data_IF_377768360254
#
_entry.id   IF_377768360254
#
_cell.length_a   1.000
_cell.length_b   1.000
_cell.length_c   1.000
_cell.angle_alpha   90.00
_cell.angle_beta   90.00
_cell.angle_gamma   90.00
#
_symmetry.space_group_name_H-M   'P 1'
#
loop_
_entity.id
_entity.type
_entity.pdbx_description
1 polymer ?
2 non-polymer ?
3 water ?
#
# COMPACT_ATOMS: atom_id res chain seq x y z
N UNK A 5 2.02 -16.29 -11.61
CA UNK A 5 2.46 -14.91 -11.39
C UNK A 5 3.85 -14.81 -10.71
N UNK A 6 4.45 -13.60 -10.73
CA UNK A 6 5.77 -13.29 -10.15
C UNK A 6 5.76 -11.95 -9.41
N UNK A 7 6.64 -11.82 -8.39
CA UNK A 7 6.78 -10.59 -7.63
C UNK A 7 7.39 -9.46 -8.49
N UNK A 8 8.22 -9.84 -9.46
CA UNK A 8 8.91 -8.93 -10.38
C UNK A 8 8.01 -8.36 -11.48
N UNK A 9 6.73 -8.79 -11.54
CA UNK A 9 5.71 -8.27 -12.48
C UNK A 9 5.05 -7.02 -11.88
N UNK A 10 5.25 -6.82 -10.56
CA UNK A 10 4.74 -5.67 -9.81
C UNK A 10 5.75 -4.53 -9.84
N UNK A 11 7.01 -4.83 -10.23
CA UNK A 11 8.14 -3.90 -10.28
C UNK A 11 7.98 -2.75 -11.25
N UNK A 12 8.32 -1.53 -10.80
CA UNK A 12 8.29 -0.33 -11.63
C UNK A 12 7.56 0.84 -10.98
N UNK A 13 7.29 1.88 -11.80
CA UNK A 13 6.54 3.05 -11.41
C UNK A 13 5.12 2.92 -11.90
N UNK A 14 4.17 3.16 -10.99
CA UNK A 14 2.73 3.06 -11.20
C UNK A 14 2.11 4.39 -10.79
N UNK A 15 0.99 4.77 -11.42
CA UNK A 15 0.27 6.05 -11.28
C UNK A 15 -1.19 5.76 -10.97
N UNK A 16 -1.75 6.37 -9.90
CA UNK A 16 -3.17 6.15 -9.52
C UNK A 16 -4.14 6.61 -10.60
N UNK A 17 -5.15 5.77 -10.94
CA UNK A 17 -6.19 6.09 -11.94
C UNK A 17 -7.63 5.97 -11.41
N UNK A 18 -7.83 5.13 -10.38
CA UNK A 18 -9.12 4.89 -9.75
C UNK A 18 -8.96 4.58 -8.26
N UNK A 19 -9.94 4.98 -7.46
CA UNK A 19 -9.95 4.77 -6.01
C UNK A 19 -11.40 4.55 -5.58
N UNK A 20 -11.66 3.52 -4.77
CA UNK A 20 -12.99 3.23 -4.23
C UNK A 20 -12.81 2.92 -2.77
N UNK A 21 -13.45 3.69 -1.88
CA UNK A 21 -13.43 3.45 -0.42
C UNK A 21 -12.22 3.97 0.34
N UNK A 22 -11.41 4.87 -0.28
CA UNK A 22 -10.21 5.38 0.38
C UNK A 22 -10.56 6.14 1.66
N UNK A 23 -11.59 7.02 1.59
CA UNK A 23 -12.09 7.80 2.74
C UNK A 23 -12.48 6.91 3.90
N UNK A 24 -13.39 5.94 3.67
CA UNK A 24 -13.81 5.01 4.71
C UNK A 24 -12.64 4.26 5.33
N UNK A 25 -11.70 3.78 4.49
CA UNK A 25 -10.50 3.06 4.96
C UNK A 25 -9.63 3.95 5.88
N UNK A 26 -9.45 5.22 5.50
CA UNK A 26 -8.70 6.19 6.29
C UNK A 26 -9.44 6.53 7.58
N UNK A 27 -10.78 6.61 7.52
CA UNK A 27 -11.63 6.88 8.69
C UNK A 27 -11.38 5.77 9.73
N UNK A 28 -11.45 4.50 9.30
CA UNK A 28 -11.20 3.31 10.10
C UNK A 28 -9.78 3.28 10.72
N UNK A 29 -8.73 3.76 9.98
CA UNK A 29 -7.33 3.81 10.46
C UNK A 29 -7.16 4.88 11.53
N UNK A 30 -8.22 5.68 11.77
CA UNK A 30 -8.24 6.76 12.75
C UNK A 30 -7.72 8.04 12.21
N UNK A 31 -7.86 8.26 10.90
CA UNK A 31 -7.39 9.51 10.30
C UNK A 31 -8.44 10.64 10.43
N UNK A 32 -7.96 11.84 10.81
CA UNK A 32 -8.78 13.03 10.97
C UNK A 32 -9.32 13.48 9.62
N UNK A 33 -10.47 14.19 9.63
CA UNK A 33 -11.16 14.72 8.46
C UNK A 33 -10.26 15.61 7.58
N UNK A 34 -9.37 16.39 8.21
CA UNK A 34 -8.47 17.27 7.48
C UNK A 34 -7.47 16.48 6.63
N UNK A 35 -6.81 15.47 7.22
CA UNK A 35 -5.86 14.61 6.50
C UNK A 35 -6.57 13.75 5.45
N UNK A 36 -7.81 13.33 5.74
CA UNK A 36 -8.60 12.53 4.81
C UNK A 36 -8.91 13.29 3.55
N UNK A 37 -9.14 14.62 3.67
CA UNK A 37 -9.48 15.44 2.51
C UNK A 37 -8.27 15.61 1.60
N UNK A 38 -7.09 15.82 2.21
CA UNK A 38 -5.79 15.95 1.55
C UNK A 38 -5.48 14.65 0.81
N UNK A 39 -5.47 13.51 1.55
CA UNK A 39 -5.19 12.17 1.03
C UNK A 39 -6.07 11.80 -0.17
N UNK A 40 -7.34 12.20 -0.13
CA UNK A 40 -8.28 11.97 -1.21
C UNK A 40 -7.93 12.83 -2.44
N UNK A 41 -7.38 14.04 -2.22
CA UNK A 41 -6.96 14.98 -3.28
C UNK A 41 -5.76 14.44 -4.07
N UNK A 42 -4.76 13.86 -3.35
CA UNK A 42 -3.51 13.34 -3.91
C UNK A 42 -3.74 12.27 -4.96
N UNK A 43 -2.85 12.26 -5.94
CA UNK A 43 -2.87 11.29 -7.03
C UNK A 43 -1.43 10.71 -7.04
N UNK A 44 -1.08 9.85 -6.07
CA UNK A 44 0.31 9.39 -6.00
C UNK A 44 0.85 8.40 -7.05
N UNK A 45 2.18 8.36 -7.15
CA UNK A 45 2.94 7.37 -7.91
C UNK A 45 3.37 6.32 -6.88
N UNK A 46 3.35 5.05 -7.29
CA UNK A 46 3.79 3.92 -6.48
C UNK A 46 4.99 3.28 -7.19
N UNK A 47 6.13 3.33 -6.51
CA UNK A 47 7.35 2.82 -7.09
C UNK A 47 7.72 1.57 -6.36
N UNK A 48 7.66 0.43 -7.07
CA UNK A 48 7.96 -0.89 -6.52
C UNK A 48 9.30 -1.43 -7.06
N UNK A 49 10.15 -1.92 -6.15
CA UNK A 49 11.43 -2.54 -6.46
C UNK A 49 11.50 -3.91 -5.74
N UNK A 50 11.85 -4.98 -6.47
CA UNK A 50 11.97 -6.30 -5.86
C UNK A 50 13.19 -7.10 -6.30
N UNK A 51 14.20 -7.16 -5.39
CA UNK A 51 15.49 -7.86 -5.43
C UNK A 51 15.21 -9.36 -5.16
N UNK A 52 14.17 -9.95 -5.83
CA UNK A 52 13.68 -11.32 -5.63
C UNK A 52 13.06 -11.59 -4.22
N UNK A 53 13.81 -11.28 -3.14
CA UNK A 53 13.42 -11.49 -1.75
C UNK A 53 13.42 -10.20 -0.90
N UNK A 54 14.05 -9.11 -1.42
CA UNK A 54 14.04 -7.79 -0.79
C UNK A 54 13.07 -6.88 -1.56
N UNK A 55 12.23 -6.16 -0.80
CA UNK A 55 11.16 -5.33 -1.35
C UNK A 55 11.16 -3.90 -0.87
N UNK A 56 11.01 -2.96 -1.80
CA UNK A 56 10.85 -1.53 -1.51
C UNK A 56 9.60 -1.00 -2.21
N UNK A 57 8.75 -0.29 -1.45
CA UNK A 57 7.53 0.34 -1.96
C UNK A 57 7.58 1.76 -1.52
N UNK A 58 7.72 2.65 -2.49
CA UNK A 58 7.74 4.08 -2.31
C UNK A 58 6.42 4.69 -2.85
N UNK A 59 5.77 5.53 -2.04
CA UNK A 59 4.58 6.26 -2.49
C UNK A 59 4.92 7.76 -2.58
N UNK A 60 5.00 8.27 -3.79
CA UNK A 60 5.34 9.66 -4.07
C UNK A 60 4.09 10.51 -4.28
N UNK A 61 3.96 11.56 -3.50
CA UNK A 61 2.89 12.56 -3.67
C UNK A 61 3.52 13.91 -3.36
N UNK A 62 2.99 14.99 -3.95
CA UNK A 62 3.49 16.33 -3.64
C UNK A 62 3.20 16.68 -2.18
N UNK A 63 2.15 16.06 -1.61
CA UNK A 63 1.74 16.22 -0.21
C UNK A 63 2.63 15.52 0.78
N UNK A 64 2.99 14.26 0.51
CA UNK A 64 3.80 13.39 1.38
C UNK A 64 4.36 12.25 0.57
N UNK A 65 5.59 11.89 0.88
CA UNK A 65 6.31 10.78 0.32
C UNK A 65 6.61 9.84 1.47
N UNK A 66 6.23 8.59 1.27
CA UNK A 66 6.39 7.49 2.19
C UNK A 66 7.22 6.41 1.49
N UNK A 67 7.91 5.58 2.28
CA UNK A 67 8.68 4.44 1.81
C UNK A 67 9.06 3.42 2.87
N UNK A 68 9.12 2.16 2.45
CA UNK A 68 9.54 1.07 3.31
C UNK A 68 10.33 0.06 2.52
N UNK A 69 11.32 -0.54 3.18
CA UNK A 69 12.19 -1.58 2.65
C UNK A 69 12.17 -2.76 3.58
N UNK A 70 11.96 -3.94 3.02
CA UNK A 70 11.90 -5.14 3.83
C UNK A 70 12.48 -6.32 3.12
N UNK A 71 12.51 -7.42 3.85
CA UNK A 71 12.92 -8.71 3.35
C UNK A 71 11.63 -9.46 3.44
N UNK A 72 11.20 -10.06 2.36
CA UNK A 72 9.95 -10.81 2.37
C UNK A 72 9.94 -11.88 3.52
N UNK A 73 8.83 -11.97 4.27
CA UNK A 73 8.67 -12.92 5.37
C UNK A 73 9.19 -12.46 6.72
N UNK A 74 10.00 -11.38 6.79
CA UNK A 74 10.53 -10.84 8.05
C UNK A 74 9.77 -9.61 8.54
N UNK A 75 9.48 -9.56 9.86
CA UNK A 75 8.77 -8.47 10.50
C UNK A 75 9.64 -7.29 10.88
N UNK A 76 9.35 -6.14 10.27
CA UNK A 76 10.05 -4.87 10.40
C UNK A 76 9.15 -3.77 10.98
N UNK A 77 9.78 -2.68 11.41
CA UNK A 77 9.16 -1.45 11.91
C UNK A 77 8.93 -0.53 10.69
N UNK A 78 7.64 -0.14 10.47
CA UNK A 78 7.17 0.70 9.35
C UNK A 78 6.47 1.95 9.85
N UNK A 79 6.83 3.13 9.30
CA UNK A 79 6.16 4.39 9.64
C UNK A 79 5.25 4.73 8.47
N UNK A 80 3.94 4.79 8.74
CA UNK A 80 2.92 5.03 7.71
C UNK A 80 2.70 6.53 7.38
N UNK A 81 2.06 6.81 6.21
CA UNK A 81 1.70 8.15 5.73
C UNK A 81 0.95 8.96 6.81
N UNK A 82 0.01 8.31 7.51
CA UNK A 82 -0.82 8.87 8.58
C UNK A 82 -0.15 8.85 9.96
N UNK A 83 1.16 8.59 10.01
CA UNK A 83 1.95 8.57 11.23
C UNK A 83 1.77 7.37 12.18
N UNK A 84 1.19 6.24 11.75
CA UNK A 84 1.15 5.06 12.63
C UNK A 84 2.54 4.42 12.57
N UNK A 85 3.04 3.93 13.70
CA UNK A 85 4.31 3.19 13.75
C UNK A 85 3.84 1.74 13.86
N UNK A 86 4.08 0.93 12.82
CA UNK A 86 3.56 -0.45 12.79
C UNK A 86 4.68 -1.49 12.68
N UNK A 87 4.37 -2.73 13.10
CA UNK A 87 5.22 -3.92 12.94
C UNK A 87 4.57 -4.60 11.75
N UNK A 88 5.27 -4.60 10.62
CA UNK A 88 4.73 -5.12 9.35
C UNK A 88 5.49 -6.34 8.85
N UNK A 89 4.79 -7.21 8.10
CA UNK A 89 5.35 -8.36 7.40
C UNK A 89 4.81 -8.38 5.99
N UNK A 90 5.70 -8.50 5.01
CA UNK A 90 5.33 -8.63 3.60
C UNK A 90 5.63 -10.04 3.11
N UNK A 91 4.74 -10.59 2.29
CA UNK A 91 4.85 -11.93 1.75
C UNK A 91 4.28 -12.01 0.37
N UNK A 92 4.99 -12.67 -0.53
CA UNK A 92 4.42 -12.90 -1.84
C UNK A 92 3.80 -14.31 -1.84
N UNK A 93 2.46 -14.40 -1.81
CA UNK A 93 1.72 -15.67 -1.79
C UNK A 93 0.51 -15.65 -2.73
N UNK A 94 0.30 -16.76 -3.48
CA UNK A 94 -0.82 -16.97 -4.41
C UNK A 94 -0.99 -15.86 -5.48
N UNK A 95 0.14 -15.47 -6.12
CA UNK A 95 0.18 -14.45 -7.18
C UNK A 95 -0.23 -13.05 -6.71
N UNK A 96 0.05 -12.74 -5.44
CA UNK A 96 -0.28 -11.45 -4.83
C UNK A 96 0.73 -11.11 -3.76
N UNK A 97 1.04 -9.82 -3.64
CA UNK A 97 1.93 -9.34 -2.59
C UNK A 97 1.02 -8.94 -1.44
N UNK A 98 1.26 -9.52 -0.28
CA UNK A 98 0.46 -9.28 0.91
C UNK A 98 1.30 -8.56 1.95
N UNK A 99 0.75 -7.48 2.51
CA UNK A 99 1.38 -6.66 3.54
C UNK A 99 0.39 -6.55 4.69
N UNK A 100 0.78 -7.11 5.83
CA UNK A 100 -0.02 -7.17 7.03
C UNK A 100 0.57 -6.24 8.06
N UNK A 101 -0.23 -5.29 8.56
CA UNK A 101 0.22 -4.29 9.54
C UNK A 101 -0.41 -4.53 10.89
N UNK A 102 0.36 -4.28 11.94
CA UNK A 102 -0.07 -4.46 13.32
C UNK A 102 0.41 -3.32 14.14
N UNK A 103 -0.50 -2.71 14.93
CA UNK A 103 -0.22 -1.57 15.81
C UNK A 103 -1.35 -1.46 16.83
N UNK A 104 -1.00 -1.10 18.09
CA UNK A 104 -1.92 -0.88 19.24
C UNK A 104 -3.15 -1.80 19.24
N UNK A 105 -2.92 -3.13 19.15
CA UNK A 105 -3.95 -4.18 19.14
C UNK A 105 -4.79 -4.30 17.86
N UNK A 106 -4.54 -3.41 16.85
CA UNK A 106 -5.26 -3.35 15.57
C UNK A 106 -4.49 -3.98 14.40
N UNK A 107 -5.24 -4.39 13.34
CA UNK A 107 -4.67 -4.98 12.14
C UNK A 107 -5.26 -4.45 10.82
N UNK A 108 -4.39 -4.32 9.79
CA UNK A 108 -4.76 -4.00 8.41
C UNK A 108 -4.01 -4.91 7.41
N UNK A 109 -4.63 -5.17 6.26
CA UNK A 109 -4.05 -6.00 5.20
C UNK A 109 -4.12 -5.31 3.82
N UNK A 110 -2.94 -5.06 3.21
CA UNK A 110 -2.83 -4.45 1.88
C UNK A 110 -2.33 -5.55 0.92
N UNK A 111 -3.12 -5.82 -0.11
CA UNK A 111 -2.85 -6.85 -1.10
C UNK A 111 -2.72 -6.19 -2.45
N UNK A 112 -1.59 -6.46 -3.11
CA UNK A 112 -1.20 -5.91 -4.39
C UNK A 112 -1.02 -7.04 -5.38
N UNK A 113 -1.80 -7.01 -6.46
CA UNK A 113 -1.78 -8.01 -7.52
C UNK A 113 -1.94 -7.36 -8.89
N UNK A 114 -1.55 -8.07 -9.96
CA UNK A 114 -1.70 -7.55 -11.32
C UNK A 114 -2.98 -8.08 -11.94
N UNK A 115 -3.70 -7.21 -12.65
CA UNK A 115 -4.99 -7.54 -13.24
C UNK A 115 -5.18 -6.67 -14.48
N UNK A 116 -4.92 -7.28 -15.64
CA UNK A 116 -5.00 -6.67 -16.96
C UNK A 116 -3.98 -5.54 -17.13
N UNK A 117 -2.73 -5.82 -16.72
CA UNK A 117 -1.62 -4.86 -16.80
C UNK A 117 -1.66 -3.78 -15.71
N UNK A 118 -2.79 -3.67 -14.98
CA UNK A 118 -3.04 -2.71 -13.91
C UNK A 118 -2.69 -3.27 -12.51
N UNK A 119 -2.11 -2.41 -11.64
CA UNK A 119 -1.80 -2.75 -10.25
C UNK A 119 -3.08 -2.48 -9.45
N UNK A 120 -3.59 -3.52 -8.80
CA UNK A 120 -4.80 -3.46 -8.00
C UNK A 120 -4.41 -3.58 -6.53
N UNK A 121 -4.68 -2.51 -5.76
CA UNK A 121 -4.35 -2.41 -4.34
C UNK A 121 -5.62 -2.45 -3.50
N UNK A 122 -5.84 -3.58 -2.82
CA UNK A 122 -6.97 -3.84 -1.93
C UNK A 122 -6.51 -3.63 -0.51
N UNK A 123 -7.07 -2.62 0.16
CA UNK A 123 -6.74 -2.29 1.55
C UNK A 123 -7.94 -2.66 2.42
N UNK A 124 -7.71 -3.49 3.45
CA UNK A 124 -8.77 -3.94 4.34
C UNK A 124 -8.44 -3.67 5.81
N UNK A 125 -9.40 -3.10 6.54
CA UNK A 125 -9.30 -2.92 7.98
C UNK A 125 -10.70 -3.17 8.52
N UNK A 126 -10.82 -4.25 9.32
CA UNK A 126 -12.09 -4.71 9.88
C UNK A 126 -13.11 -4.91 8.74
N UNK A 127 -14.29 -4.28 8.81
CA UNK A 127 -15.32 -4.42 7.78
C UNK A 127 -15.01 -3.56 6.54
N UNK A 128 -14.07 -2.61 6.69
CA UNK A 128 -13.75 -1.65 5.65
C UNK A 128 -12.78 -2.15 4.59
N UNK A 129 -13.17 -1.97 3.32
CA UNK A 129 -12.37 -2.33 2.15
C UNK A 129 -12.22 -1.13 1.23
N UNK A 130 -11.01 -0.95 0.71
CA UNK A 130 -10.61 0.10 -0.22
C UNK A 130 -9.92 -0.56 -1.43
N UNK A 131 -10.21 -0.05 -2.63
CA UNK A 131 -9.60 -0.53 -3.86
C UNK A 131 -8.96 0.62 -4.58
N UNK A 132 -7.62 0.57 -4.76
CA UNK A 132 -6.83 1.58 -5.49
C UNK A 132 -6.24 0.92 -6.74
N UNK A 133 -6.52 1.49 -7.92
CA UNK A 133 -6.02 0.98 -9.20
C UNK A 133 -4.92 1.90 -9.69
N UNK A 134 -3.77 1.29 -10.02
CA UNK A 134 -2.61 1.99 -10.59
C UNK A 134 -2.32 1.54 -12.04
N UNK A 135 -1.82 2.47 -12.85
CA UNK A 135 -1.39 2.15 -14.21
C UNK A 135 0.10 2.39 -14.36
N UNK A 136 0.80 1.48 -15.07
CA UNK A 136 2.25 1.54 -15.27
C UNK A 136 2.71 2.79 -16.04
N UNK A 137 3.73 3.50 -15.50
CA UNK A 137 4.40 4.66 -16.11
C UNK A 137 5.69 4.08 -16.73
N UNK A 138 6.54 3.45 -15.89
CA UNK A 138 7.78 2.77 -16.26
C UNK A 138 7.84 1.39 -15.61
X LIG B 1 -0.49 8.31 0.44
X LIG B 1 -1.98 10.47 -0.48
X LIG B 1 -1.28 4.08 0.76
X LIG B 1 -1.93 3.51 -0.39
X LIG B 1 -1.05 3.23 1.89
X LIG B 1 -2.32 2.15 -0.38
X LIG B 1 -2.29 4.27 -1.58
X LIG B 1 -1.43 1.89 1.86
X LIG B 1 -2.06 1.34 0.72
X LIG B 1 0.15 9.60 0.24
X LIG B 1 -1.88 8.15 0.20
X LIG B 1 0.32 6.00 1.10
X LIG B 1 1.72 8.13 1.05
X LIG B 1 1.55 9.43 0.61
X LIG B 1 -0.61 10.67 -0.22
X LIG B 1 -2.60 9.22 -0.32
X LIG B 1 -0.94 5.44 0.81
X LIG B 1 0.51 7.40 0.90
X LIG B 1 1.28 5.33 1.54
X LIG B 1 -2.71 3.52 -2.62
X LIG B 1 -2.31 5.50 -1.79
#
# INVERSE_FOLDING_TARGET
GSHMATVQQLEGRWRLVDSKGFDEYMKELGVGIALRKMGAMAKPDCIITCDGKNLTIKTESTLKTTQFSCTLGEKFEETTADGRKTQTVCNFTDGALVQHQEWDGKESTITRKLKDGKLVVECVMNNVTCTRIYEKVE
NC0 C1 C12 C13 C14 C15 C16 C17 C18 C19 C3 C4 C5 C6 C7 C8 C9 N10 N2 O11 O20 O21
#
